data_IF_276239015341
#
_entry.id   IF_276239015341
#
_cell.length_a   1.000
_cell.length_b   1.000
_cell.length_c   1.000
_cell.angle_alpha   90.00
_cell.angle_beta   90.00
_cell.angle_gamma   90.00
#
_symmetry.space_group_name_H-M   'P 1'
#
loop_
_entity.id
_entity.type
_entity.pdbx_description
1 polymer ?
#
# COMPACT_ATOMS: atom_id res chain seq x y z
N UNK A 1 -3.55 34.97 52.97
CA UNK A 1 -2.53 36.06 51.57
C UNK A 1 -2.77 35.66 50.20
N UNK A 2 -3.76 36.45 49.98
CA UNK A 2 -4.04 36.13 48.07
C UNK A 2 -2.84 36.37 47.22
N UNK A 3 -2.16 35.53 46.54
CA UNK A 3 -0.94 35.83 45.85
C UNK A 3 -1.50 36.39 44.61
N UNK A 4 -0.96 38.02 44.14
CA UNK A 4 -1.78 38.82 42.93
C UNK A 4 -0.21 38.47 41.85
N UNK A 5 -0.15 37.61 41.06
CA UNK A 5 0.75 37.98 40.27
C UNK A 5 0.06 38.76 38.92
N UNK A 6 1.91 39.45 39.40
CA UNK A 6 2.01 40.93 38.42
C UNK A 6 2.42 40.09 36.54
N UNK A 7 1.61 40.64 35.82
CA UNK A 7 2.20 40.10 34.38
C UNK A 7 2.69 41.52 33.59
N UNK A 8 3.97 41.05 33.48
CA UNK A 8 4.57 41.62 32.57
C UNK A 8 5.42 41.57 31.44
N UNK A 9 4.55 41.98 29.81
CA UNK A 9 5.33 41.15 28.89
C UNK A 9 6.16 42.00 27.96
N UNK A 10 7.42 41.28 28.00
CA UNK A 10 8.33 42.24 26.76
C UNK A 10 7.21 42.20 25.37
N UNK A 11 8.34 43.37 24.19
CA UNK A 11 7.84 44.01 23.44
C UNK A 11 7.23 42.56 22.07
N UNK A 12 8.62 41.71 22.31
CA UNK A 12 8.59 40.49 21.47
C UNK A 12 7.44 39.97 21.49
N UNK A 13 6.81 39.43 22.88
CA UNK A 13 5.73 38.92 23.61
C UNK A 13 4.43 39.68 23.08
N UNK A 14 4.14 40.64 23.38
CA UNK A 14 3.45 41.22 22.94
C UNK A 14 2.80 41.34 21.04
N UNK A 15 3.88 41.40 20.64
CA UNK A 15 3.87 41.13 19.27
C UNK A 15 3.27 39.59 18.56
N UNK A 16 3.45 38.86 19.51
CA UNK A 16 3.38 37.46 19.06
C UNK A 16 1.84 37.07 19.64
N UNK A 17 1.62 37.99 20.53
CA UNK A 17 0.15 37.57 21.65
C UNK A 17 -0.69 38.51 20.50
N UNK A 18 -0.82 39.34 20.32
CA UNK A 18 -1.11 40.03 18.92
C UNK A 18 -1.72 39.58 17.52
N UNK A 19 -0.73 39.08 16.73
CA UNK A 19 -0.41 38.24 15.96
C UNK A 19 -1.26 36.96 15.80
N UNK A 20 -1.34 36.57 17.19
CA UNK A 20 -1.89 35.16 17.45
C UNK A 20 -3.37 35.43 17.47
N UNK A 21 -4.27 36.94 17.86
CA UNK A 21 -5.56 36.91 17.84
C UNK A 21 -5.91 37.85 16.43
N UNK A 22 -4.85 38.40 15.85
CA UNK A 22 -5.35 38.77 14.62
C UNK A 22 -5.19 37.47 12.76
N UNK A 23 -4.49 36.63 13.22
CA UNK A 23 -4.10 35.46 12.25
C UNK A 23 -4.37 34.31 12.56
N UNK A 24 -4.52 33.45 11.63
CA UNK A 24 -4.30 31.57 11.63
C UNK A 24 -5.71 30.88 12.65
N UNK A 25 -6.12 29.84 12.58
CA UNK A 25 -6.92 29.09 13.24
C UNK A 25 -6.49 28.56 14.39
N UNK A 26 -6.83 28.80 15.51
CA UNK A 26 -6.56 28.66 16.70
C UNK A 26 -7.51 28.10 17.93
N UNK A 27 -7.32 27.31 18.90
CA UNK A 27 -8.39 26.66 20.03
C UNK A 27 -8.21 28.21 20.38
N UNK A 28 -9.93 28.26 20.86
CA UNK A 28 -10.87 29.50 21.27
C UNK A 28 -10.00 29.30 22.82
N UNK A 29 -9.83 28.54 23.85
CA UNK A 29 -9.16 29.03 25.01
C UNK A 29 -7.26 29.24 25.59
N UNK A 30 -6.69 29.10 23.94
CA UNK A 30 -5.55 29.90 23.45
C UNK A 30 -5.91 31.41 23.12
N UNK A 31 -6.92 31.59 22.70
CA UNK A 31 -6.93 32.65 22.32
C UNK A 31 -7.49 34.05 23.48
N UNK A 32 -8.56 33.38 24.10
CA UNK A 32 -8.46 34.05 25.52
C UNK A 32 -7.51 33.97 26.52
N UNK A 33 -6.78 33.26 26.48
CA UNK A 33 -5.23 32.95 27.68
C UNK A 33 -4.50 34.44 26.80
N UNK A 34 -4.67 34.48 25.64
CA UNK A 34 -3.95 35.97 24.93
C UNK A 34 -4.10 36.93 25.20
N UNK A 35 -5.55 37.01 25.11
CA UNK A 35 -6.39 38.07 25.42
C UNK A 35 -6.26 38.09 27.21
N UNK A 36 -6.07 37.47 28.22
CA UNK A 36 -6.17 37.45 29.58
C UNK A 36 -4.69 38.25 29.72
N UNK A 37 -3.58 37.72 29.26
CA UNK A 37 -2.29 38.45 29.45
C UNK A 37 -1.81 39.74 29.03
N UNK A 38 -2.77 39.70 27.62
CA UNK A 38 -2.40 41.47 27.05
C UNK A 38 -3.34 42.48 28.18
N UNK A 39 -4.51 41.62 28.10
CA UNK A 39 -5.17 42.85 29.35
C UNK A 39 -4.57 43.43 30.57
N UNK A 40 -4.08 41.86 31.21
CA UNK A 40 -3.50 41.75 32.29
C UNK A 40 -2.00 42.74 32.08
N UNK A 41 -1.15 42.74 31.43
CA UNK A 41 -0.04 43.66 31.37
C UNK A 41 -0.63 45.16 30.92
N UNK A 42 -1.73 45.39 30.71
CA UNK A 42 -2.48 46.73 30.32
C UNK A 42 -2.94 46.86 31.59
N UNK A 43 -2.99 46.28 32.67
CA UNK A 43 -3.36 46.78 34.28
C UNK A 43 -4.44 46.94 34.66
N UNK A 44 -5.55 46.07 33.65
CA UNK A 44 -7.10 45.72 34.06
C UNK A 44 -7.01 45.14 35.27
N UNK A 45 -7.71 45.13 35.98
CA UNK A 45 -8.21 44.33 36.96
C UNK A 45 -8.47 43.07 36.63
N UNK A 46 -8.08 41.74 37.93
CA UNK A 46 -8.93 40.24 37.44
C UNK A 46 -10.62 40.56 37.24
N UNK A 47 -10.68 41.37 37.65
CA UNK A 47 -12.62 40.93 37.60
C UNK A 47 -12.92 41.61 35.96
N UNK A 48 -12.39 43.08 36.19
CA UNK A 48 -13.11 43.65 34.37
C UNK A 48 -12.13 42.20 33.52
N UNK A 49 -10.88 41.57 33.42
CA UNK A 49 -10.59 40.48 32.51
C UNK A 49 -11.84 40.21 32.45
N UNK A 50 -12.01 39.08 33.65
CA UNK A 50 -12.94 37.91 33.61
C UNK A 50 -14.09 38.23 33.20
N UNK A 51 -14.80 39.48 33.01
CA UNK A 51 -15.92 39.83 32.76
C UNK A 51 -16.07 40.13 31.02
N UNK A 52 -14.68 41.24 30.78
CA UNK A 52 -14.94 41.31 29.39
C UNK A 52 -14.16 40.72 28.04
N UNK A 53 -13.51 38.89 28.73
CA UNK A 53 -13.22 38.15 28.19
C UNK A 53 -14.13 36.42 28.28
N UNK A 54 -15.61 36.88 29.60
CA UNK A 54 -16.39 36.00 28.91
C UNK A 54 -15.49 34.70 30.22
N UNK A 55 -14.83 34.41 31.15
CA UNK A 55 -14.00 33.62 31.86
C UNK A 55 -14.29 33.22 33.34
N UNK A 56 -14.15 32.32 34.00
CA UNK A 56 -14.20 32.60 35.49
C UNK A 56 -12.43 33.22 35.83
N UNK A 57 -12.99 33.97 37.07
CA UNK A 57 -11.22 34.44 37.65
C UNK A 57 -10.17 33.71 37.67
N UNK A 58 -10.98 32.17 38.27
CA UNK A 58 -10.25 31.24 38.47
C UNK A 58 -9.33 31.09 37.19
N UNK A 59 -9.51 31.09 36.46
CA UNK A 59 -9.06 31.08 34.58
C UNK A 59 -8.02 32.47 34.87
N UNK A 60 -8.77 33.68 35.29
CA UNK A 60 -7.36 34.52 34.62
C UNK A 60 -6.18 34.47 35.95
N UNK A 61 -7.01 34.28 37.00
CA UNK A 61 -5.28 33.46 37.86
C UNK A 61 -4.82 32.40 37.76
N UNK A 62 -5.18 31.14 37.61
CA UNK A 62 -3.81 30.17 36.40
C UNK A 62 -3.60 30.65 35.43
N UNK A 63 -4.07 31.62 34.76
CA UNK A 63 -3.37 31.77 33.14
C UNK A 63 -2.15 32.75 33.59
N UNK A 64 -2.52 34.03 34.53
CA UNK A 64 -1.44 34.68 35.50
C UNK A 64 -0.47 34.03 36.00
N UNK A 65 -0.88 33.04 36.52
CA UNK A 65 0.33 32.23 37.47
C UNK A 65 1.51 31.29 36.60
N UNK A 66 0.67 30.98 35.30
CA UNK A 66 1.50 29.91 34.41
C UNK A 66 2.62 30.89 33.94
N UNK A 67 2.06 32.00 33.11
CA UNK A 67 3.16 33.09 32.88
C UNK A 67 4.14 33.54 33.48
N UNK A 68 3.54 33.88 35.53
CA UNK A 68 4.75 34.59 35.74
C UNK A 68 5.67 33.06 36.62
N UNK A 69 5.51 32.02 36.60
CA UNK A 69 6.12 30.98 37.12
C UNK A 69 6.70 29.98 36.50
N UNK A 70 6.46 30.43 34.81
CA UNK A 70 6.95 29.61 33.96
C UNK A 70 7.15 30.40 32.85
N UNK A 71 6.57 30.49 31.56
CA UNK A 71 6.76 31.68 30.83
C UNK A 71 5.16 31.31 29.67
N UNK A 72 5.66 32.12 28.57
CA UNK A 72 4.66 32.82 27.32
C UNK A 72 3.93 31.29 26.77
N UNK A 73 4.79 30.33 26.57
CA UNK A 73 4.33 28.93 26.12
C UNK A 73 3.36 27.92 27.02
N UNK A 74 4.26 28.36 27.80
CA UNK A 74 3.25 27.38 29.53
C UNK A 74 2.24 28.22 29.76
N UNK A 75 1.77 29.27 29.43
CA UNK A 75 0.77 30.33 29.62
C UNK A 75 -0.36 29.48 28.63
N UNK A 76 -0.20 29.55 27.31
CA UNK A 76 -0.77 29.25 25.93
C UNK A 76 -1.09 27.99 26.10
N UNK A 77 -0.10 27.31 26.47
CA UNK A 77 -0.28 25.84 26.14
C UNK A 77 -1.74 25.08 27.45
N UNK A 78 -2.22 24.02 26.79
CA UNK A 78 -3.03 23.57 27.95
C UNK A 78 -2.59 21.86 28.58
N UNK A 79 -2.12 21.94 30.11
CA UNK A 79 -1.73 20.91 30.84
C UNK A 79 -2.48 19.67 30.00
N UNK A 80 -1.54 18.57 29.90
CA UNK A 80 -2.27 16.96 29.62
C UNK A 80 -3.16 16.43 31.04
N UNK A 81 -4.41 16.31 30.70
CA UNK A 81 -5.27 16.20 31.87
C UNK A 81 -4.37 14.56 32.66
N UNK A 82 -4.34 14.30 33.86
CA UNK A 82 -3.84 12.63 34.15
C UNK A 82 -5.34 12.17 33.83
N UNK A 83 -4.52 11.31 32.84
CA UNK A 83 -5.38 10.03 31.93
C UNK A 83 -5.92 9.21 33.19
N UNK A 84 -6.70 8.28 33.46
CA UNK A 84 -7.20 7.10 34.52
C UNK A 84 -5.95 6.37 34.26
N UNK A 85 -5.41 5.27 35.50
CA UNK A 85 -4.79 5.26 35.84
C UNK A 85 -4.58 3.50 34.50
N UNK A 86 -3.46 3.07 34.31
CA UNK A 86 -3.01 2.25 33.26
C UNK A 86 -4.11 0.69 33.96
N UNK A 87 -4.33 -0.16 33.65
CA UNK A 87 -5.40 -1.41 34.10
C UNK A 87 -4.50 -2.60 33.61
N UNK A 88 -2.83 -2.31 33.10
CA UNK A 88 -2.33 -2.95 33.26
C UNK A 88 -0.94 -2.80 33.66
N UNK A 89 -0.63 -3.34 34.52
CA UNK A 89 0.97 -3.27 35.18
C UNK A 89 2.20 -3.85 34.33
N UNK A 90 3.18 -3.05 34.54
CA UNK A 90 4.04 -3.40 33.25
C UNK A 90 4.47 -4.85 33.33
N UNK A 91 4.31 -5.95 34.37
CA UNK A 91 4.64 -7.16 34.50
C UNK A 91 3.45 -7.82 33.11
N UNK A 92 2.07 -7.37 33.45
CA UNK A 92 1.36 -7.73 32.84
C UNK A 92 1.10 -7.36 30.68
N UNK A 93 1.55 -6.10 31.06
CA UNK A 93 1.66 -5.70 29.68
C UNK A 93 2.62 -6.46 28.52
N UNK A 94 4.03 -6.90 29.64
CA UNK A 94 4.77 -7.62 29.10
C UNK A 94 4.33 -8.73 28.78
N UNK A 95 3.27 -9.52 29.39
CA UNK A 95 2.20 -10.89 29.48
C UNK A 95 1.87 -10.54 27.82
N UNK A 96 1.35 -9.69 27.75
CA UNK A 96 0.28 -9.42 26.66
C UNK A 96 1.56 -9.12 25.54
N UNK A 97 2.39 -8.93 25.60
CA UNK A 97 3.36 -8.58 24.14
C UNK A 97 3.76 -10.05 23.95
N UNK A 98 4.22 -11.07 25.17
CA UNK A 98 4.49 -12.16 24.93
C UNK A 98 3.18 -13.27 24.38
N UNK A 99 2.29 -13.18 24.85
CA UNK A 99 0.72 -13.62 24.33
C UNK A 99 0.89 -13.30 23.06
N UNK A 100 0.76 -12.13 22.48
CA UNK A 100 0.55 -11.60 21.18
C UNK A 100 1.81 -11.82 20.06
N UNK A 101 2.59 -12.26 20.53
CA UNK A 101 3.64 -13.24 20.04
C UNK A 101 4.07 -14.50 19.99
N UNK A 102 3.07 -15.38 20.01
CA UNK A 102 2.82 -16.68 20.81
C UNK A 102 2.11 -17.10 19.66
N UNK A 103 1.87 -18.91 19.08
CA UNK A 103 0.84 -19.36 18.64
C UNK A 103 -0.24 -19.37 18.74
N UNK A 104 -0.96 -18.56 18.14
CA UNK A 104 -2.31 -18.34 18.21
C UNK A 104 -3.28 -20.05 18.74
N UNK A 105 -4.26 -19.96 19.50
CA UNK A 105 -4.72 -21.12 19.83
C UNK A 105 -5.75 -22.15 18.78
N UNK A 106 -5.42 -23.50 19.13
CA UNK A 106 -5.81 -24.83 18.15
C UNK A 106 -7.22 -23.83 17.53
N UNK A 107 -7.10 -24.09 16.53
CA UNK A 107 -8.33 -23.47 15.15
C UNK A 107 -8.47 -22.24 15.11
N UNK A 108 -7.13 -21.69 15.55
CA UNK A 108 -7.41 -20.11 15.66
C UNK A 108 -6.26 -19.55 14.09
N UNK A 109 -6.25 -18.96 13.10
CA UNK A 109 -5.25 -18.84 12.33
C UNK A 109 -4.30 -17.81 12.95
N UNK A 110 -5.03 -16.78 13.61
CA UNK A 110 -4.08 -15.24 14.25
C UNK A 110 -4.79 -15.02 15.59
N UNK A 111 -3.80 -14.44 16.24
CA UNK A 111 -5.06 -13.94 17.66
C UNK A 111 -5.98 -12.16 17.26
N UNK A 112 -7.02 -12.38 17.79
CA UNK A 112 -7.64 -11.05 17.64
C UNK A 112 -7.24 -10.69 19.03
N UNK A 113 -7.75 -9.24 19.01
CA UNK A 113 -8.21 -8.40 20.33
C UNK A 113 -8.63 -9.06 21.46
N UNK A 114 -9.68 -9.88 21.19
CA UNK A 114 -10.62 -10.52 21.69
C UNK A 114 -10.72 -11.52 22.38
N UNK A 115 -9.48 -12.16 21.74
CA UNK A 115 -8.56 -13.68 22.32
C UNK A 115 -7.83 -13.16 23.14
N UNK A 116 -7.23 -12.12 22.71
CA UNK A 116 -5.94 -12.05 23.38
C UNK A 116 -6.52 -11.17 25.20
N UNK A 117 -7.71 -10.45 25.00
CA UNK A 117 -8.37 -9.54 26.09
C UNK A 117 -9.33 -11.15 26.73
N UNK A 118 -9.14 -12.30 26.49
CA UNK A 118 -9.82 -13.45 27.04
C UNK A 118 -8.56 -14.42 28.10
N UNK A 119 -7.42 -14.39 26.81
CA UNK A 119 -6.19 -14.82 27.27
C UNK A 119 -5.71 -14.32 28.95
N UNK A 120 -5.41 -12.97 28.62
CA UNK A 120 -4.79 -11.94 29.46
C UNK A 120 -5.81 -12.12 30.78
N UNK A 121 -7.06 -11.97 31.07
CA UNK A 121 -8.47 -12.50 32.08
C UNK A 121 -7.96 -13.67 32.66
N UNK A 122 -7.53 -14.74 31.68
CA UNK A 122 -6.82 -16.37 31.98
C UNK A 122 -5.62 -16.31 32.86
N UNK A 123 -4.83 -15.35 32.46
CA UNK A 123 -3.55 -15.14 33.04
C UNK A 123 -3.07 -14.32 33.92
N UNK A 124 -4.15 -13.56 34.20
CA UNK A 124 -4.07 -12.46 35.12
C UNK A 124 -4.86 -12.65 36.17
N UNK A 125 -5.08 -11.23 37.57
CA UNK A 125 -6.71 -11.66 38.47
C UNK A 125 -7.50 -10.72 37.71
N UNK A 126 -7.19 -10.21 36.42
CA UNK A 126 -8.40 -9.73 36.00
C UNK A 126 -9.64 -9.91 35.54
N UNK A 127 -10.63 -9.71 36.43
CA UNK A 127 -12.10 -9.90 36.11
C UNK A 127 -12.57 -10.13 34.52
N UNK A 128 -12.00 -8.67 34.16
CA UNK A 128 -12.72 -8.36 32.59
C UNK A 128 -11.27 -7.41 32.21
N UNK A 129 -11.09 -7.44 31.09
CA UNK A 129 -10.28 -7.01 29.85
C UNK A 129 -10.80 -6.57 28.37
N UNK A 130 -11.03 -4.90 28.22
CA UNK A 130 -11.49 -4.73 27.17
C UNK A 130 -10.57 -5.10 26.36
N UNK A 131 -10.98 -4.87 24.93
CA UNK A 131 -10.01 -5.73 23.50
C UNK A 131 -9.29 -3.54 23.20
N UNK A 132 -10.04 -2.81 23.87
CA UNK A 132 -9.50 -1.41 23.30
C UNK A 132 -8.31 -0.94 24.79
N UNK A 133 -8.14 -1.39 25.39
CA UNK A 133 -7.53 -1.53 26.05
C UNK A 133 -6.12 -2.65 26.02
N UNK A 134 -6.20 -3.45 25.45
CA UNK A 134 -5.65 -4.95 24.51
C UNK A 134 -4.81 -3.35 23.58
N UNK A 135 -5.70 -3.31 22.72
CA UNK A 135 -5.37 -2.61 21.62
C UNK A 135 -4.49 -1.33 21.75
N UNK A 136 -4.80 -0.63 22.80
CA UNK A 136 -4.55 0.74 22.80
C UNK A 136 -2.54 -0.19 23.27
N UNK A 137 -2.36 -0.65 24.21
CA UNK A 137 -1.00 -1.43 25.33
C UNK A 137 -0.26 -1.92 23.70
N UNK A 138 -1.18 -2.67 23.05
CA UNK A 138 -0.20 -3.47 21.81
C UNK A 138 0.38 -2.01 20.85
N UNK A 139 -0.80 -1.22 20.43
CA UNK A 139 0.18 -0.26 20.02
C UNK A 139 1.51 0.67 20.03
N UNK A 140 1.12 0.56 21.25
CA UNK A 140 2.25 1.66 22.60
C UNK A 140 3.93 0.75 21.97
N UNK A 141 3.45 -0.81 21.71
CA UNK A 141 4.59 -1.76 21.13
C UNK A 141 4.49 -2.07 19.65
N UNK A 142 3.96 -1.04 18.82
CA UNK A 142 3.73 -1.48 17.37
C UNK A 142 3.46 -2.86 17.01
N UNK A 143 2.59 -3.50 17.84
CA UNK A 143 2.39 -4.24 17.64
C UNK A 143 1.17 -4.98 16.68
N UNK A 144 0.93 -5.47 15.49
CA UNK A 144 -0.44 -5.90 15.51
C UNK A 144 -0.84 -7.33 14.87
N UNK A 145 -0.52 -8.28 15.81
CA UNK A 145 -0.74 -9.46 15.92
C UNK A 145 -1.89 -10.49 15.02
N UNK A 146 -2.98 -9.43 14.44
CA UNK A 146 -4.31 -9.41 13.48
C UNK A 146 -3.59 -9.34 11.91
N UNK A 147 -2.15 -8.76 11.84
CA UNK A 147 -1.53 -8.40 10.60
C UNK A 147 -1.14 -9.72 10.12
N UNK A 148 -0.97 -10.39 9.22
CA UNK A 148 0.35 -11.14 8.36
C UNK A 148 0.87 -10.36 7.02
N UNK A 149 1.97 -9.85 7.48
CA UNK A 149 2.78 -9.93 5.95
C UNK A 149 3.14 -11.07 5.02
N UNK A 150 3.45 -10.88 4.34
CA UNK A 150 4.15 -12.71 3.47
C UNK A 150 5.46 -11.91 3.42
N UNK A 151 5.86 -12.57 3.70
CA UNK A 151 7.76 -12.30 3.93
C UNK A 151 8.11 -13.68 3.33
N UNK A 152 8.92 -13.21 1.83
CA UNK A 152 9.87 -14.10 1.53
C UNK A 152 11.12 -13.00 1.12
N UNK A 153 12.55 -13.61 2.04
CA UNK A 153 13.43 -13.13 1.53
C UNK A 153 14.28 -14.52 0.29
N UNK A 154 13.78 -13.52 -0.87
CA UNK A 154 15.00 -14.74 -1.90
C UNK A 154 16.08 -14.48 -1.55
N UNK A 155 16.79 -16.27 -1.70
CA UNK A 155 18.00 -15.99 -1.52
C UNK A 155 18.62 -15.33 -2.22
N UNK A 156 18.99 -13.91 -2.49
CA UNK A 156 19.67 -13.08 -3.60
C UNK A 156 20.83 -13.31 -3.81
N UNK A 157 21.23 -14.39 -4.40
CA UNK A 157 22.42 -14.92 -5.27
C UNK A 157 23.08 -14.06 -6.22
N UNK A 158 24.80 -14.77 -6.41
CA UNK A 158 24.73 -13.90 -8.25
C UNK A 158 23.99 -13.53 -9.38
N UNK A 159 23.06 -14.70 -9.15
CA UNK A 159 22.21 -15.41 -10.65
C UNK A 159 21.09 -14.66 -10.18
N UNK A 160 20.54 -14.49 -9.00
CA UNK A 160 19.46 -13.48 -9.12
C UNK A 160 19.98 -11.92 -9.01
N UNK A 161 20.94 -11.71 -8.71
CA UNK A 161 21.29 -10.23 -8.91
C UNK A 161 21.56 -9.81 -10.56
N UNK A 162 22.25 -10.68 -10.89
CA UNK A 162 22.33 -10.74 -12.70
C UNK A 162 21.19 -10.44 -13.74
N UNK A 163 19.92 -11.46 -13.14
CA UNK A 163 18.65 -11.45 -14.03
C UNK A 163 17.93 -10.12 -13.39
N UNK A 164 17.65 -9.54 -12.03
CA UNK A 164 17.56 -8.71 -11.71
C UNK A 164 17.51 -7.40 -12.62
N UNK A 165 19.12 -6.93 -12.32
CA UNK A 165 19.93 -6.25 -13.35
C UNK A 165 19.35 -6.29 -14.72
N UNK A 166 19.63 -7.03 -15.36
CA UNK A 166 19.26 -7.36 -17.02
C UNK A 166 17.96 -6.70 -17.00
N UNK A 167 17.34 -7.16 -16.37
CA UNK A 167 15.53 -6.63 -16.80
C UNK A 167 15.53 -4.74 -16.03
N UNK A 168 16.12 -4.69 -15.14
CA UNK A 168 16.05 -3.27 -14.85
C UNK A 168 16.54 -2.50 -15.49
N UNK A 169 17.52 -2.79 -16.52
CA UNK A 169 18.35 -2.35 -17.36
C UNK A 169 17.62 -2.08 -18.84
N UNK A 170 16.90 -3.22 -18.95
CA UNK A 170 16.24 -3.22 -19.64
C UNK A 170 15.26 -2.28 -19.74
N UNK A 171 14.17 -2.14 -18.92
CA UNK A 171 13.27 -0.90 -18.62
C UNK A 171 13.97 0.37 -18.65
N UNK A 172 15.18 0.70 -18.24
CA UNK A 172 16.12 2.28 -18.36
C UNK A 172 16.17 2.22 -20.02
N UNK A 173 16.27 1.33 -20.79
CA UNK A 173 16.73 1.65 -22.46
C UNK A 173 15.49 2.31 -22.56
N UNK A 174 16.49 3.71 -24.00
CA UNK A 174 15.27 4.12 -24.83
C UNK A 174 14.32 3.16 -25.92
N UNK A 175 13.48 3.89 -25.94
CA UNK A 175 12.41 2.94 -26.83
C UNK A 175 12.88 3.05 -28.21
N UNK A 176 13.17 1.25 -28.72
CA UNK A 176 13.67 1.32 -29.87
C UNK A 176 12.94 -0.17 -30.48
N UNK A 177 12.23 0.78 -31.61
CA UNK A 177 11.10 -0.14 -32.38
C UNK A 177 11.90 -1.51 -32.76
N UNK A 178 12.92 -1.41 -33.10
CA UNK A 178 13.81 -2.31 -33.93
C UNK A 178 14.16 -3.83 -32.78
N UNK A 179 14.00 -2.99 -31.30
CA UNK A 179 14.47 -4.20 -29.99
C UNK A 179 13.48 -4.23 -29.21
N UNK A 180 12.15 -4.03 -28.93
CA UNK A 180 10.69 -4.10 -28.52
C UNK A 180 11.44 -4.71 -27.25
N UNK A 181 10.76 -4.26 -26.02
CA UNK A 181 11.20 -5.05 -25.02
C UNK A 181 9.49 -4.86 -23.92
N UNK A 182 8.75 -6.33 -24.34
CA UNK A 182 7.26 -6.93 -24.08
C UNK A 182 7.37 -7.59 -22.81
N UNK A 183 7.04 -7.58 -21.64
CA UNK A 183 6.54 -7.96 -20.74
C UNK A 183 5.26 -9.04 -20.96
N UNK A 184 5.36 -10.28 -20.24
CA UNK A 184 4.71 -11.20 -20.47
C UNK A 184 4.40 -11.70 -19.24
N UNK A 185 3.31 -12.62 -19.17
CA UNK A 185 2.82 -13.15 -18.31
C UNK A 185 0.93 -13.68 -18.09
N UNK A 186 0.93 -14.71 -17.26
CA UNK A 186 -0.64 -15.37 -17.00
C UNK A 186 -1.25 -15.27 -16.00
N UNK A 187 -2.53 -14.92 -16.13
CA UNK A 187 -3.69 -14.90 -15.34
C UNK A 187 -5.15 -15.62 -15.24
N UNK A 188 -4.97 -17.01 -14.84
CA UNK A 188 -6.09 -17.58 -13.98
C UNK A 188 -7.37 -16.67 -14.02
N UNK A 189 -8.64 -16.38 -14.43
CA UNK A 189 -9.52 -15.98 -14.49
C UNK A 189 -11.00 -16.97 -14.33
N UNK A 190 -12.09 -16.94 -13.25
CA UNK A 190 -12.95 -17.77 -13.14
C UNK A 190 -13.95 -17.29 -13.80
N UNK A 191 -14.48 -17.89 -14.97
CA UNK A 191 -15.83 -17.38 -14.88
C UNK A 191 -17.26 -17.75 -14.17
N UNK A 192 -17.86 -16.71 -13.87
CA UNK A 192 -18.96 -16.47 -12.98
C UNK A 192 -20.20 -15.80 -13.24
N UNK A 193 -21.17 -16.64 -13.62
CA UNK A 193 -22.80 -16.19 -14.24
C UNK A 193 -23.46 -15.90 -13.01
N UNK A 194 -24.42 -14.74 -13.23
CA UNK A 194 -25.18 -14.50 -12.53
C UNK A 194 -26.64 -15.61 -12.22
N UNK A 195 -26.76 -16.06 -10.63
CA UNK A 195 -28.05 -17.06 -10.95
C UNK A 195 -29.61 -16.07 -10.82
N UNK A 196 -29.13 -14.91 -10.37
CA UNK A 196 -30.67 -14.21 -10.43
C UNK A 196 -29.57 -12.79 -11.52
N UNK A 197 -31.10 -12.01 -12.05
CA UNK A 197 -30.51 -10.51 -12.66
C UNK A 197 -30.26 -9.81 -11.38
N UNK A 198 -29.23 -8.81 -11.56
CA UNK A 198 -28.48 -7.93 -10.62
C UNK A 198 -29.84 -6.57 -10.71
N UNK A 199 -30.16 -6.06 -9.42
CA UNK A 199 -30.66 -4.85 -9.13
C UNK A 199 -30.64 -3.76 -9.61
N UNK A 200 -30.27 -2.73 -10.97
CA UNK A 200 -29.94 -1.89 -11.26
C UNK A 200 -29.78 -0.83 -9.91
N UNK A 201 -28.49 0.27 -9.76
CA UNK A 201 -28.74 1.01 -8.93
C UNK A 201 -29.75 2.23 -10.00
N UNK A 202 -30.64 2.66 -8.68
CA UNK A 202 -31.23 3.96 -8.71
C UNK A 202 -30.59 4.96 -7.91
N UNK A 203 -31.33 6.41 -7.92
CA UNK A 203 -31.21 7.71 -7.02
C UNK A 203 -31.26 7.18 -5.75
N UNK A 204 -30.58 7.05 -4.95
CA UNK A 204 -30.78 6.95 -3.88
C UNK A 204 -30.74 5.43 -3.33
N UNK A 205 -30.32 3.78 -4.06
CA UNK A 205 -30.07 2.93 -4.04
C UNK A 205 -29.02 2.13 -4.56
N UNK A 206 -28.36 1.84 -4.02
CA UNK A 206 -26.92 0.64 -4.72
C UNK A 206 -27.77 -0.26 -5.74
N UNK A 207 -26.98 -0.85 -6.32
CA UNK A 207 -26.86 -1.97 -7.24
C UNK A 207 -26.91 -3.05 -6.24
N UNK A 208 -28.00 -4.09 -6.61
CA UNK A 208 -27.78 -5.08 -5.54
C UNK A 208 -27.78 -6.15 -6.24
N UNK A 209 -26.88 -7.13 -6.28
CA UNK A 209 -26.87 -8.66 -6.52
C UNK A 209 -26.66 -9.93 -6.37
N UNK A 210 -27.23 -10.88 -6.43
CA UNK A 210 -27.59 -12.03 -5.69
C UNK A 210 -26.10 -12.33 -5.05
N UNK A 211 -26.34 -12.83 -4.09
CA UNK A 211 -25.07 -14.00 -2.92
C UNK A 211 -24.71 -14.90 -4.00
N UNK A 212 -25.72 -15.67 -4.49
CA UNK A 212 -25.65 -17.24 -5.53
C UNK A 212 -25.00 -16.49 -6.49
N UNK A 213 -24.05 -17.67 -7.27
CA UNK A 213 -23.60 -17.57 -8.32
C UNK A 213 -23.63 -18.55 -9.29
N UNK A 214 -23.29 -18.93 -10.66
CA UNK A 214 -22.74 -20.27 -11.07
C UNK A 214 -21.56 -19.96 -11.44
N UNK A 215 -20.42 -20.66 -11.70
CA UNK A 215 -19.33 -21.27 -12.27
C UNK A 215 -19.26 -21.60 -13.73
N UNK A 216 -18.75 -20.95 -14.36
CA UNK A 216 -18.62 -21.66 -15.54
C UNK A 216 -17.39 -21.95 -16.37
N UNK A 217 -16.58 -22.45 -14.99
CA UNK A 217 -15.29 -22.62 -15.44
C UNK A 217 -14.41 -21.89 -15.10
N UNK A 218 -13.10 -22.01 -15.74
CA UNK A 218 -11.79 -20.81 -15.78
C UNK A 218 -11.17 -20.96 -16.89
N UNK A 219 -10.57 -19.81 -17.21
CA UNK A 219 -9.85 -19.73 -18.29
C UNK A 219 -8.37 -18.90 -18.02
N UNK A 220 -7.75 -18.91 -19.02
CA UNK A 220 -6.38 -17.88 -18.64
C UNK A 220 -6.21 -16.82 -19.76
N UNK A 221 -5.77 -15.74 -19.45
CA UNK A 221 -5.55 -14.69 -19.62
C UNK A 221 -3.33 -14.52 -19.87
N UNK A 222 -3.41 -14.62 -21.20
CA UNK A 222 -1.84 -14.05 -21.39
C UNK A 222 -1.81 -12.75 -21.97
N UNK A 223 -1.12 -12.03 -20.75
CA UNK A 223 -1.15 -10.22 -21.15
C UNK A 223 0.36 -10.10 -21.79
N UNK A 224 0.28 -9.29 -22.71
CA UNK A 224 1.39 -8.79 -23.41
C UNK A 224 1.16 -6.97 -22.48
N UNK A 225 2.65 -6.48 -22.61
CA UNK A 225 2.52 -5.16 -22.29
C UNK A 225 4.06 -4.76 -22.81
N UNK A 226 4.30 -3.95 -23.50
CA UNK A 226 5.05 -3.19 -24.01
C UNK A 226 6.34 -2.20 -23.11
N UNK A 227 7.30 -2.29 -22.12
CA UNK A 227 7.70 -1.67 -21.35
C UNK A 227 7.95 0.01 -21.66
N UNK A 228 7.74 0.14 -22.90
CA UNK A 228 8.63 1.07 -23.32
C UNK A 228 6.87 2.14 -23.92
N UNK A 229 6.09 1.55 -24.60
CA UNK A 229 5.16 2.05 -25.77
C UNK A 229 4.01 2.00 -24.62
N UNK A 230 2.93 2.88 -25.31
CA UNK A 230 1.65 2.56 -24.73
C UNK A 230 0.57 1.47 -25.35
N UNK A 231 1.31 0.31 -25.49
CA UNK A 231 0.69 -0.83 -26.02
C UNK A 231 0.62 -2.13 -25.65
N UNK A 232 -0.47 -2.54 -25.16
CA UNK A 232 -0.89 -4.18 -24.36
C UNK A 232 -1.38 -5.15 -25.24
N UNK A 233 -1.67 -6.09 -25.09
CA UNK A 233 -2.36 -7.40 -25.74
C UNK A 233 -3.12 -8.17 -24.35
N UNK A 234 -4.16 -8.50 -24.70
CA UNK A 234 -4.07 -9.70 -24.19
C UNK A 234 -4.95 -11.24 -24.42
N UNK A 235 -4.75 -12.21 -24.71
CA UNK A 235 -5.11 -12.90 -25.35
C UNK A 235 -5.91 -13.87 -24.04
N UNK A 236 -7.18 -14.50 -24.41
CA UNK A 236 -8.18 -15.37 -23.59
C UNK A 236 -7.63 -16.93 -24.24
N UNK A 237 -7.36 -17.55 -23.78
CA UNK A 237 -7.55 -19.17 -24.05
C UNK A 237 -7.77 -20.21 -22.77
N UNK A 238 -8.33 -21.26 -23.06
CA UNK A 238 -9.15 -22.16 -22.51
C UNK A 238 -7.64 -22.85 -21.22
N UNK A 239 -6.37 -22.91 -21.90
CA UNK A 239 -5.47 -23.98 -21.14
C UNK A 239 -4.33 -22.60 -20.99
N UNK A 240 -3.58 -23.18 -20.19
CA UNK A 240 -2.10 -22.40 -20.13
C UNK A 240 -0.94 -23.70 -20.22
N UNK A 241 -1.30 -23.84 -21.59
CA UNK A 241 0.28 -24.77 -21.81
C UNK A 241 1.42 -24.56 -22.75
N UNK A 242 2.58 -25.33 -22.52
CA UNK A 242 3.47 -24.51 -23.53
C UNK A 242 3.08 -24.36 -24.98
N UNK A 243 2.01 -25.02 -25.68
CA UNK A 243 1.46 -24.97 -26.69
C UNK A 243 1.32 -23.34 -26.98
N UNK A 244 0.02 -22.97 -25.92
CA UNK A 244 -0.25 -21.95 -25.53
C UNK A 244 -0.03 -20.62 -25.81
N UNK A 245 1.66 -20.99 -24.85
CA UNK A 245 2.71 -20.15 -24.92
C UNK A 245 3.01 -19.95 -26.05
N UNK A 246 3.37 -20.98 -27.03
CA UNK A 246 4.23 -21.02 -28.34
C UNK A 246 3.41 -20.27 -29.17
N UNK A 247 2.29 -20.56 -29.39
CA UNK A 247 1.12 -19.58 -30.48
C UNK A 247 1.42 -17.62 -29.90
N UNK A 248 1.23 -17.55 -28.76
CA UNK A 248 1.49 -16.31 -27.99
C UNK A 248 2.53 -16.35 -28.56
N UNK A 249 3.79 -16.35 -28.87
CA UNK A 249 4.96 -16.03 -28.86
C UNK A 249 4.98 -16.08 -30.65
N UNK A 250 4.46 -16.65 -31.65
CA UNK A 250 3.98 -16.92 -32.72
C UNK A 250 3.25 -15.17 -32.89
N UNK A 251 2.52 -15.17 -32.55
CA UNK A 251 1.50 -14.08 -32.51
C UNK A 251 2.42 -12.56 -32.52
N UNK A 252 3.24 -12.78 -31.50
CA UNK A 252 3.84 -11.58 -30.94
C UNK A 252 5.14 -10.90 -31.91
N UNK A 253 5.52 -11.72 -32.34
CA UNK A 253 6.72 -11.97 -33.70
C UNK A 253 6.02 -11.58 -35.11
N UNK A 254 4.70 -12.72 -35.47
CA UNK A 254 4.19 -12.48 -36.92
C UNK A 254 3.17 -11.20 -37.00
N UNK A 255 2.18 -10.95 -36.31
CA UNK A 255 1.26 -9.94 -35.86
C UNK A 255 1.60 -8.72 -35.20
N UNK A 256 2.20 -8.60 -33.57
CA UNK A 256 2.22 -7.85 -33.12
C UNK A 256 3.66 -6.84 -33.12
N UNK A 257 4.66 -7.24 -33.34
CA UNK A 257 6.27 -6.79 -34.14
C UNK A 257 6.78 -7.16 -35.42
N UNK A 258 5.88 -7.74 -36.37
CA UNK A 258 6.62 -7.85 -37.62
C UNK A 258 7.73 -8.00 -37.95
N UNK A 259 7.97 -6.20 -37.87
CA UNK A 259 9.01 -5.25 -38.18
C UNK A 259 10.13 -5.59 -37.06
N UNK A 260 10.42 -5.86 -36.25
CA UNK A 260 11.29 -5.97 -35.20
C UNK A 260 12.33 -6.68 -35.65
N UNK A 261 13.40 -6.51 -34.98
CA UNK A 261 14.89 -7.04 -35.46
C UNK A 261 14.64 -8.46 -34.58
N UNK A 262 14.76 -8.11 -33.37
CA UNK A 262 15.11 -9.07 -32.30
C UNK A 262 13.33 -8.36 -31.21
N UNK A 263 12.59 -9.26 -30.27
CA UNK A 263 11.78 -8.94 -29.54
C UNK A 263 12.29 -9.59 -28.08
N UNK A 264 12.75 -8.58 -27.04
CA UNK A 264 13.41 -8.81 -25.70
C UNK A 264 12.23 -9.07 -24.77
N UNK A 265 11.52 -10.69 -24.21
CA UNK A 265 10.76 -10.78 -23.88
C UNK A 265 10.82 -11.01 -22.39
N UNK A 266 10.25 -10.15 -21.72
CA UNK A 266 10.50 -9.99 -20.12
C UNK A 266 9.80 -11.15 -19.35
N UNK A 267 10.14 -12.32 -18.29
CA UNK A 267 8.84 -13.43 -18.38
C UNK A 267 9.24 -14.00 -16.74
N UNK A 268 8.60 -14.60 -16.27
CA UNK A 268 8.70 -15.34 -15.37
C UNK A 268 9.61 -16.77 -15.60
N UNK A 269 9.99 -17.53 -14.25
CA UNK A 269 10.49 -18.84 -14.76
C UNK A 269 9.51 -20.02 -14.57
N UNK A 270 8.43 -19.85 -14.99
CA UNK A 270 7.37 -20.96 -15.62
C UNK A 270 7.99 -22.03 -16.80
N UNK A 271 7.80 -23.26 -16.05
CA UNK A 271 8.06 -23.89 -16.81
C UNK A 271 7.59 -24.43 -18.41
N UNK A 272 6.59 -24.02 -18.75
CA UNK A 272 5.97 -23.48 -20.20
C UNK A 272 6.50 -22.62 -21.05
N UNK A 273 7.08 -21.68 -20.32
CA UNK A 273 7.67 -20.43 -20.63
C UNK A 273 9.32 -20.79 -21.03
N UNK A 274 9.09 -21.66 -21.95
CA UNK A 274 11.05 -22.21 -22.41
C UNK A 274 11.23 -21.88 -24.13
N UNK A 275 11.81 -21.76 -24.79
CA UNK A 275 12.52 -22.27 -25.99
C UNK A 275 12.21 -23.39 -26.60
N UNK A 276 12.06 -24.74 -25.58
CA UNK A 276 11.73 -25.48 -25.33
C UNK A 276 10.26 -26.20 -26.26
N UNK A 277 9.21 -25.08 -25.54
CA UNK A 277 7.89 -25.00 -25.83
C UNK A 277 7.70 -25.23 -27.24
N UNK A 278 8.24 -24.07 -28.17
CA UNK A 278 8.17 -23.54 -29.28
C UNK A 278 8.52 -24.99 -30.08
N UNK A 279 9.64 -25.63 -30.04
CA UNK A 279 10.05 -27.17 -30.76
C UNK A 279 8.77 -27.83 -31.07
N UNK A 280 8.52 -28.05 -29.43
CA UNK A 280 7.43 -29.00 -29.31
C UNK A 280 5.97 -28.95 -29.66
N UNK A 281 5.98 -27.17 -29.86
CA UNK A 281 4.38 -27.01 -30.66
C UNK A 281 4.82 -26.69 -32.24
N UNK A 282 5.76 -26.12 -32.92
CA UNK A 282 6.05 -26.23 -34.20
C UNK A 282 6.97 -27.31 -35.03
N UNK A 283 6.89 -27.28 -36.18
CA UNK A 283 8.00 -27.57 -36.77
C UNK A 283 9.84 -27.10 -36.36
N UNK A 284 10.40 -27.80 -36.55
CA UNK A 284 11.96 -27.04 -36.08
C UNK A 284 12.68 -26.05 -37.14
N UNK A 285 12.11 -26.13 -38.56
CA UNK A 285 12.35 -24.87 -38.88
C UNK A 285 11.34 -23.76 -38.80
N UNK A 286 10.35 -23.87 -38.23
CA UNK A 286 9.29 -22.43 -37.81
C UNK A 286 10.11 -21.88 -36.42
N UNK A 287 10.18 -22.83 -35.45
CA UNK A 287 10.57 -22.75 -34.15
C UNK A 287 11.93 -21.73 -33.88
N UNK A 288 12.80 -22.50 -35.20
CA UNK A 288 14.26 -21.73 -34.91
C UNK A 288 13.90 -20.30 -35.96
N UNK A 289 12.75 -20.46 -36.80
CA UNK A 289 12.22 -18.51 -37.15
C UNK A 289 11.90 -18.06 -35.93
N UNK A 290 11.26 -18.37 -35.27
CA UNK A 290 10.44 -17.62 -34.12
C UNK A 290 12.07 -16.92 -33.22
N UNK A 291 12.46 -18.32 -32.59
CA UNK A 291 13.44 -18.31 -31.89
C UNK A 291 14.81 -17.36 -31.89
N UNK A 292 14.99 -17.18 -33.49
CA UNK A 292 15.86 -16.04 -34.15
C UNK A 292 15.47 -14.41 -33.78
N UNK A 293 14.07 -14.42 -33.59
CA UNK A 293 13.50 -13.08 -33.57
C UNK A 293 13.38 -12.79 -32.15
N UNK A 294 13.38 -13.90 -30.64
CA UNK A 294 12.93 -13.63 -29.46
C UNK A 294 14.06 -13.93 -28.75
N UNK A 295 14.32 -13.06 -27.85
CA UNK A 295 15.00 -13.10 -26.76
C UNK A 295 14.85 -13.05 -25.18
N UNK A 296 14.76 -13.94 -24.37
CA UNK A 296 14.21 -14.07 -23.71
C UNK A 296 14.96 -13.58 -22.03
N UNK A 297 14.47 -12.89 -21.09
CA UNK A 297 14.42 -12.02 -20.00
C UNK A 297 14.05 -12.76 -19.07
N UNK A 298 14.35 -13.97 -17.93
CA UNK A 298 13.39 -14.36 -17.08
C UNK A 298 14.12 -13.43 -15.63
N UNK A 299 12.52 -12.79 -14.99
CA UNK A 299 12.81 -12.24 -13.60
C UNK A 299 13.81 -13.32 -12.40
N UNK A 300 14.34 -12.82 -11.88
CA UNK A 300 14.84 -13.66 -11.06
C UNK A 300 13.50 -14.38 -9.83
N UNK A 301 13.64 -15.71 -9.29
CA UNK A 301 12.92 -16.82 -8.84
C UNK A 301 12.29 -15.89 -7.60
N UNK A 302 10.91 -16.05 -7.22
CA UNK A 302 10.05 -14.95 -5.85
C UNK A 302 10.38 -13.77 -6.21
N UNK A 303 10.16 -13.40 -7.44
CA UNK A 303 10.60 -11.40 -7.75
C UNK A 303 9.51 -11.59 -8.85
N UNK A 304 8.08 -12.15 -8.87
CA UNK A 304 7.42 -11.72 -9.97
C UNK A 304 6.91 -9.96 -10.13
N UNK A 305 7.20 -9.25 -8.86
CA UNK A 305 7.16 -8.24 -8.83
C UNK A 305 7.81 -7.29 -9.75
N UNK A 306 8.98 -7.99 -9.98
CA UNK A 306 9.75 -6.89 -11.40
C UNK A 306 9.40 -7.42 -12.94
N UNK A 307 8.85 -7.92 -12.84
CA UNK A 307 7.17 -7.97 -14.27
C UNK A 307 6.33 -7.15 -13.97
N UNK A 308 6.52 -5.76 -15.00
CA UNK A 308 5.68 -4.99 -15.20
C UNK A 308 4.72 -5.10 -15.82
N UNK A 309 4.23 -6.02 -16.32
CA UNK A 309 2.72 -6.77 -16.79
C UNK A 309 2.24 -7.06 -15.27
N UNK A 310 2.75 -7.36 -14.08
CA UNK A 310 1.86 -7.62 -12.63
C UNK A 310 1.26 -6.65 -12.32
N UNK A 311 1.82 -5.71 -12.94
CA UNK A 311 0.85 -4.17 -12.62
C UNK A 311 -0.49 -3.88 -13.23
N UNK A 312 -0.20 -4.30 -15.01
CA UNK A 312 -1.30 -3.88 -15.83
C UNK A 312 -2.22 -5.17 -15.41
N UNK A 313 -2.18 -6.26 -15.32
CA UNK A 313 -2.78 -7.60 -14.55
C UNK A 313 -3.83 -6.70 -13.42
N UNK A 314 -3.68 -6.26 -12.40
CA UNK A 314 -3.63 -5.43 -11.38
C UNK A 314 -5.34 -4.41 -12.08
N UNK A 315 -4.18 -3.56 -12.66
CA UNK A 315 -5.69 -2.89 -13.77
C UNK A 315 -6.43 -3.08 -14.20
N UNK A 316 -6.44 -4.84 -15.12
CA UNK A 316 -7.10 -4.90 -15.93
C UNK A 316 -8.30 -5.68 -15.01
N UNK A 317 -7.85 -6.30 -13.61
CA UNK A 317 -8.71 -7.08 -12.66
C UNK A 317 -10.02 -5.88 -12.17
N UNK A 318 -8.82 -4.71 -11.74
CA UNK A 318 -10.11 -3.33 -11.17
C UNK A 318 -10.80 -2.63 -12.19
N UNK A 319 -10.32 -2.63 -13.32
CA UNK A 319 -11.26 -1.92 -14.10
C UNK A 319 -12.02 -2.04 -14.91
N UNK A 320 -11.55 -3.68 -15.03
CA UNK A 320 -12.73 -4.47 -16.18
C UNK A 320 -13.41 -5.85 -15.66
N UNK A 321 -12.36 -6.41 -14.75
CA UNK A 321 -12.95 -7.49 -14.18
C UNK A 321 -13.72 -7.94 -13.14
N UNK A 322 -13.36 -6.79 -12.08
CA UNK A 322 -14.25 -6.57 -10.96
C UNK A 322 -15.99 -6.50 -11.21
N UNK A 323 -16.20 -7.36 -11.94
CA UNK A 323 -17.76 -7.93 -11.85
C UNK A 323 -17.57 -9.03 -12.13
N UNK A 324 -19.12 -9.68 -12.38
CA UNK A 324 -19.53 -11.55 -12.87
C UNK A 324 -19.35 -11.61 -14.45
N UNK A 325 -18.76 -12.47 -14.79
CA UNK A 325 -18.79 -12.10 -15.96
C UNK A 325 -18.83 -14.32 -16.81
N UNK A 326 -19.76 -14.24 -16.67
CA UNK A 326 -20.32 -15.63 -16.84
C UNK A 326 -19.78 -16.55 -18.11
N UNK A 327 -19.74 -15.87 -19.29
CA UNK A 327 -19.77 -16.01 -20.51
C UNK A 327 -17.88 -15.74 -21.36
N UNK A 328 -17.24 -16.71 -22.02
CA UNK A 328 -16.17 -16.91 -22.26
C UNK A 328 -15.87 -16.03 -23.49
N UNK A 329 -16.95 -15.54 -24.55
CA UNK A 329 -16.93 -14.71 -25.50
C UNK A 329 -17.46 -13.23 -24.94
N UNK A 330 -18.22 -13.20 -23.46
CA UNK A 330 -18.45 -11.95 -23.09
C UNK A 330 -16.88 -11.17 -22.59
N UNK A 331 -16.26 -11.78 -22.22
CA UNK A 331 -14.88 -11.58 -21.42
C UNK A 331 -13.78 -10.96 -22.34
N UNK A 332 -13.92 -11.75 -23.57
CA UNK A 332 -13.06 -11.59 -24.65
C UNK A 332 -13.68 -10.10 -25.02
N UNK A 333 -14.89 -9.93 -25.27
CA UNK A 333 -15.61 -8.53 -26.03
C UNK A 333 -14.97 -6.99 -25.02
N UNK A 334 -14.89 -7.81 -23.63
CA UNK A 334 -14.56 -6.71 -22.79
C UNK A 334 -13.52 -6.49 -22.59
N UNK A 335 -12.61 -7.47 -22.28
CA UNK A 335 -11.26 -7.80 -22.64
C UNK A 335 -10.83 -6.72 -23.73
N UNK A 336 -11.28 -6.84 -24.73
CA UNK A 336 -11.09 -6.24 -26.20
C UNK A 336 -11.15 -4.72 -26.01
N UNK A 337 -12.54 -4.18 -25.61
CA UNK A 337 -13.17 -3.10 -25.70
C UNK A 337 -12.11 -1.96 -24.22
N UNK A 338 -11.85 -2.79 -23.42
CA UNK A 338 -10.59 -2.24 -22.43
C UNK A 338 -9.16 -1.94 -22.52
N UNK A 339 -8.44 -3.07 -23.73
CA UNK A 339 -7.41 -2.97 -24.35
C UNK A 339 -7.30 -1.82 -25.32
N UNK A 340 -8.27 -2.16 -26.28
CA UNK A 340 -8.59 -0.56 -27.21
C UNK A 340 -8.98 0.79 -26.43
N UNK A 341 -9.29 1.14 -25.55
CA UNK A 341 -9.45 2.26 -24.67
C UNK A 341 -8.33 2.53 -24.10
N UNK A 342 -7.49 1.82 -23.86
CA UNK A 342 -5.99 2.28 -23.15
C UNK A 342 -5.28 2.51 -23.91
N UNK A 343 -5.14 1.68 -25.15
CA UNK A 343 -4.42 1.52 -25.50
C UNK A 343 -4.19 2.80 -26.19
N UNK A 344 -5.70 3.48 -27.09
CA UNK A 344 -6.46 4.62 -27.57
C UNK A 344 -5.41 5.84 -26.83
N UNK A 345 -5.88 5.66 -25.52
CA UNK A 345 -5.25 6.45 -24.51
C UNK A 345 -4.00 7.23 -23.86
N UNK A 346 -3.18 6.14 -24.98
CA UNK A 346 -1.81 6.03 -24.36
C UNK A 346 -1.32 5.79 -23.33
N UNK A 347 -2.03 4.95 -22.74
CA UNK A 347 -1.74 4.70 -20.89
C UNK A 347 -0.45 3.97 -20.86
N UNK A 348 0.46 4.38 -19.76
CA UNK A 348 1.49 3.23 -19.75
C UNK A 348 1.75 3.46 -18.41
N UNK A 349 2.64 2.18 -18.01
CA UNK A 349 2.91 2.33 -16.80
C UNK A 349 4.62 2.64 -16.79
N UNK A 350 4.86 3.34 -15.83
CA UNK A 350 5.95 4.45 -15.45
C UNK A 350 6.82 3.25 -14.41
N UNK A 351 8.06 2.80 -14.94
CA UNK A 351 8.73 1.82 -14.01
C UNK A 351 9.37 2.70 -13.45
N UNK A 352 9.76 3.14 -12.13
CA UNK A 352 10.67 3.81 -11.10
C UNK A 352 11.93 3.54 -10.60
N UNK A 353 11.91 2.19 -10.34
CA UNK A 353 12.85 1.42 -9.67
C UNK A 353 13.75 0.76 -10.73
N UNK A 354 15.22 1.76 -10.43
CA UNK A 354 15.99 1.37 -11.14
C UNK A 354 17.47 0.82 -10.86
N UNK A 355 18.81 0.16 -11.24
CA UNK A 355 19.79 -0.93 -10.95
C UNK A 355 20.01 -0.01 -9.91
N UNK A 356 20.36 1.33 -9.78
CA UNK A 356 20.72 2.22 -8.96
C UNK A 356 20.38 2.08 -7.58
N UNK A 357 18.78 1.95 -8.07
CA UNK A 357 17.91 2.28 -6.68
C UNK A 357 17.89 0.45 -5.99
N UNK A 358 18.11 -0.14 -7.07
CA UNK A 358 18.20 -1.74 -6.42
C UNK A 358 19.31 -1.77 -5.27
N UNK A 359 20.72 -1.68 -6.05
CA UNK A 359 21.77 -1.71 -5.38
C UNK A 359 21.73 -1.00 -4.25
N UNK A 360 21.41 0.51 -4.22
CA UNK A 360 21.58 1.18 -2.81
C UNK A 360 20.25 0.41 -1.97
N UNK A 361 18.80 0.08 -2.50
CA UNK A 361 17.99 -0.37 -1.39
C UNK A 361 18.25 -1.83 -1.20
N UNK A 362 19.28 -2.95 -1.59
CA UNK A 362 19.40 -4.02 -1.23
C UNK A 362 21.07 -4.22 -1.05
N UNK A 363 21.85 -2.90 -1.09
CA UNK A 363 23.17 -3.28 -0.46
C UNK A 363 23.69 -4.28 0.25
N UNK A 364 22.83 -4.60 1.22
CA UNK A 364 23.17 -5.44 2.81
C UNK A 364 22.77 -7.50 1.55
N UNK A 365 22.28 -7.12 0.78
CA UNK A 365 21.87 -8.24 0.41
C UNK A 365 22.27 -8.77 -1.04
N UNK A 366 23.31 -7.82 -2.14
CA UNK A 366 24.14 -8.48 -3.05
C UNK A 366 24.98 -9.23 -1.96
N UNK A 367 25.35 -9.96 -2.98
CA UNK A 367 27.15 -10.77 -2.94
C UNK A 367 28.05 -9.97 -2.41
N UNK A 368 28.88 -10.30 -1.12
CA UNK A 368 29.95 -9.52 -0.89
C UNK A 368 30.94 -11.04 -1.43
N UNK A 369 31.92 -10.75 -2.40
CA UNK A 369 33.27 -11.32 -2.54
C UNK A 369 34.33 -11.72 -1.63
N UNK A 370 33.86 -10.26 -0.22
CA UNK A 370 34.85 -10.78 0.76
C UNK A 370 34.68 -11.66 2.57
N UNK A 371 33.55 -11.80 1.74
CA UNK A 371 32.55 -12.90 2.92
C UNK A 371 32.55 -14.07 2.82
N UNK A 372 33.05 -14.41 1.15
CA UNK A 372 33.44 -16.22 1.00
C UNK A 372 35.09 -16.63 1.33
N UNK A 373 35.43 -15.67 1.83
CA UNK A 373 37.61 -16.46 1.83
C UNK A 373 37.12 -16.49 3.36
#
# INVERSE_FOLDING_TARGET
>A
MNVCYRVELSQAERDQLTALLTGGVHAARKLKRAQILLAADAGVSDQDIAASITVGGSTVYRTKRRFVEGNLEAALREEPRPGAARKLTGKEEALLVATACSTPPEGRARWTLELLAGAMVKLTEHTDLSRETVRRRLAENHLKPWRKEMWCIPQIDGTYVARMEDVLDLYAEDPDLKRPVVCFDESPTQLIGEARQPISAMPGQLERYDCEYRRNGTVNLFVFLDAHRPWRKVKVTEHRTGRDFAQCMRELVDIHYPQAEQIRVVLDNLSTHSAGALYETFPAPEARRLMRRLEFHYVPKHASWLNMVEIEIGVLRRQCLDRRIGARQRLVTEIAAWEDQRNAAGARVRWMFTTDRARAKLARAYPDPAKES
#
